data_IF_678896541905
#
_entry.id   IF_678896541905
#
_cell.length_a   1.000
_cell.length_b   1.000
_cell.length_c   1.000
_cell.angle_alpha   90.00
_cell.angle_beta   90.00
_cell.angle_gamma   90.00
#
_symmetry.space_group_name_H-M   'P 1'
#
loop_
_entity.id
_entity.type
_entity.pdbx_description
1 polymer ?
#
# COMPACT_ATOMS: atom_id res chain seq x y z
N UNK A 1 0.75 -20.32 -13.22
CA UNK A 1 0.05 -19.15 -13.17
C UNK A 1 0.23 -18.17 -12.20
N UNK A 2 1.63 -17.71 -12.01
CA UNK A 2 2.16 -17.09 -10.73
C UNK A 2 0.85 -15.77 -10.69
N UNK A 3 0.62 -16.38 -9.27
CA UNK A 3 -0.60 -14.97 -8.83
C UNK A 3 -0.02 -13.68 -8.39
N UNK A 4 0.89 -13.06 -9.25
CA UNK A 4 1.25 -11.68 -8.98
C UNK A 4 0.20 -10.91 -7.97
N UNK A 5 0.25 -10.82 -6.71
CA UNK A 5 -0.11 -9.89 -5.60
C UNK A 5 -0.15 -8.80 -6.24
N UNK A 6 -1.77 -7.77 -6.75
CA UNK A 6 -1.69 -6.83 -7.26
C UNK A 6 -0.58 -5.58 -6.17
N UNK A 7 -1.29 -6.01 -4.83
CA UNK A 7 -0.35 -4.69 -4.19
C UNK A 7 0.41 -5.83 -2.97
N UNK A 8 1.27 -5.04 -2.31
CA UNK A 8 1.72 -5.72 -0.95
C UNK A 8 0.85 -5.10 0.39
N UNK A 9 0.91 -6.00 1.24
CA UNK A 9 0.10 -5.78 2.79
C UNK A 9 1.01 -5.95 3.75
N UNK A 10 1.13 -4.56 4.43
CA UNK A 10 1.88 -4.57 5.89
C UNK A 10 0.71 -4.19 6.73
N UNK A 11 0.62 -5.00 7.89
CA UNK A 11 -0.59 -5.50 8.74
C UNK A 11 -1.78 -4.50 8.20
N UNK A 12 -2.48 -3.86 8.46
CA UNK A 12 -3.25 -3.17 7.61
C UNK A 12 -3.32 -1.91 6.73
N UNK A 13 -1.74 -1.82 6.49
CA UNK A 13 -1.35 -0.96 5.26
C UNK A 13 -1.61 -1.98 3.60
N UNK A 14 -1.76 -1.78 2.67
CA UNK A 14 -1.90 -1.97 1.59
C UNK A 14 -1.01 -0.79 0.94
N UNK A 15 -0.31 -1.26 -0.13
CA UNK A 15 0.68 -0.39 -0.52
C UNK A 15 0.51 -0.71 -2.40
N UNK A 16 0.24 -0.22 -2.96
CA UNK A 16 0.06 -0.52 -4.64
C UNK A 16 1.58 0.31 -5.64
N UNK A 17 1.56 -0.45 -6.28
CA UNK A 17 2.56 0.41 -7.48
C UNK A 17 2.02 0.36 -8.79
N UNK A 18 1.82 1.87 -9.16
CA UNK A 18 0.97 2.05 -10.26
C UNK A 18 1.44 3.70 -10.47
N UNK A 19 1.09 4.03 -12.02
CA UNK A 19 2.02 4.93 -11.94
C UNK A 19 0.52 6.13 -12.49
N UNK A 20 1.16 7.51 -12.34
CA UNK A 20 0.47 9.03 -11.93
C UNK A 20 -1.04 8.59 -12.87
N UNK A 21 -1.37 8.13 -12.63
CA UNK A 21 -2.64 8.25 -13.50
C UNK A 21 -4.26 8.42 -12.80
N UNK A 22 -5.38 8.51 -13.59
CA UNK A 22 -6.51 9.69 -12.55
C UNK A 22 -7.51 7.73 -12.13
N UNK A 23 -6.64 6.96 -12.23
CA UNK A 23 -7.68 5.63 -11.37
C UNK A 23 -7.41 5.11 -9.93
N UNK A 24 -6.51 5.80 -9.46
CA UNK A 24 -6.12 5.90 -7.95
C UNK A 24 -7.33 6.09 -6.81
N UNK A 25 -8.35 6.94 -7.01
CA UNK A 25 -9.36 6.62 -6.17
C UNK A 25 -9.96 5.99 -5.93
N UNK A 26 -10.30 4.93 -7.29
CA UNK A 26 -11.02 3.75 -7.46
C UNK A 26 -10.36 2.70 -7.30
N UNK A 27 -9.10 2.35 -7.56
CA UNK A 27 -8.12 1.41 -6.94
C UNK A 27 -8.06 1.10 -5.51
N UNK A 28 -7.85 2.60 -4.89
CA UNK A 28 -8.09 2.43 -3.20
C UNK A 28 -9.51 2.14 -3.16
N UNK A 29 -10.03 2.96 -2.99
CA UNK A 29 -11.49 2.36 -2.93
C UNK A 29 -11.77 0.99 -2.98
N UNK A 30 -11.49 0.07 -4.14
CA UNK A 30 -11.82 -0.84 -3.90
C UNK A 30 -10.83 -1.77 -3.34
N UNK A 31 -9.96 -1.51 -2.85
CA UNK A 31 -9.17 -2.12 -1.92
C UNK A 31 -9.57 -2.33 -0.74
N UNK A 32 -10.24 -1.42 0.06
CA UNK A 32 -10.41 -0.84 1.00
C UNK A 32 -12.43 -1.45 0.76
N UNK A 33 -13.24 -1.59 -0.05
CA UNK A 33 -14.04 -1.96 0.28
C UNK A 33 -14.17 -3.48 0.02
N UNK A 34 -13.38 -4.27 -0.26
CA UNK A 34 -12.81 -5.56 -0.72
C UNK A 34 -12.12 -6.49 0.77
N UNK A 35 -11.52 -5.48 1.03
CA UNK A 35 -10.77 -5.81 2.81
C UNK A 35 -10.75 -5.13 3.80
N UNK A 36 -11.54 -5.34 4.52
CA UNK A 36 -12.27 -4.73 5.49
C UNK A 36 -11.29 -4.50 6.95
N UNK A 37 -10.56 -4.96 6.58
CA UNK A 37 -8.74 -4.93 7.79
C UNK A 37 -7.90 -4.07 7.17
N UNK A 38 -7.83 -3.56 5.75
CA UNK A 38 -7.24 -2.37 5.54
C UNK A 38 -7.99 -1.11 5.55
N UNK A 39 -6.46 -0.30 6.42
CA UNK A 39 -6.94 1.17 7.40
C UNK A 39 -6.45 1.91 6.47
N UNK A 40 -5.41 1.57 5.63
CA UNK A 40 -4.75 3.11 4.92
C UNK A 40 -4.14 2.16 3.51
N UNK A 41 -4.17 3.42 2.81
CA UNK A 41 -3.83 2.57 1.04
C UNK A 41 -2.78 3.51 0.90
N UNK A 42 -2.08 3.26 0.78
CA UNK A 42 -0.58 3.61 -0.13
C UNK A 42 -0.18 3.73 -1.88
N UNK A 43 0.64 4.48 -2.36
CA UNK A 43 1.01 4.19 -3.82
C UNK A 43 2.86 4.54 -3.53
N UNK A 44 3.86 3.66 -4.11
CA UNK A 44 5.12 3.52 -3.78
C UNK A 44 5.32 4.68 -4.89
N UNK A 45 6.55 6.11 -4.75
CA UNK A 45 6.45 6.69 -5.11
C UNK A 45 7.96 7.11 -6.04
N UNK A 46 8.89 6.46 -5.44
CA UNK A 46 10.21 6.34 -5.05
C UNK A 46 10.78 5.11 -5.27
N UNK A 47 11.98 4.87 -5.70
CA UNK A 47 12.62 3.49 -5.50
C UNK A 47 13.59 3.85 -4.02
N UNK A 48 14.07 2.61 -3.78
CA UNK A 48 14.72 2.63 -2.36
C UNK A 48 16.06 3.57 -2.20
N UNK A 49 16.25 4.48 -1.50
CA UNK A 49 17.16 5.52 -1.20
C UNK A 49 18.32 5.32 0.33
N UNK A 50 19.46 5.50 0.27
CA UNK A 50 20.29 5.84 1.23
C UNK A 50 20.55 4.36 1.79
N UNK A 51 21.31 4.24 2.87
CA UNK A 51 21.87 3.19 3.34
C UNK A 51 20.69 2.45 4.33
N UNK A 52 19.55 3.17 4.49
CA UNK A 52 18.04 2.94 5.60
C UNK A 52 17.39 2.38 4.08
N UNK A 53 17.61 2.10 3.16
CA UNK A 53 16.64 1.76 1.87
C UNK A 53 15.32 2.22 2.25
N UNK A 54 15.24 3.35 2.70
CA UNK A 54 13.94 4.13 2.36
C UNK A 54 13.26 4.38 0.86
N UNK A 55 12.04 4.49 1.04
CA UNK A 55 11.26 5.18 0.03
C UNK A 55 10.24 5.56 0.06
N UNK A 56 9.72 6.77 -0.68
CA UNK A 56 8.48 7.66 -0.40
C UNK A 56 7.06 7.06 -1.24
N UNK A 57 6.45 7.17 -0.08
CA UNK A 57 4.99 6.67 -0.24
C UNK A 57 4.02 7.88 -0.73
N UNK A 58 2.86 8.26 -1.14
CA UNK A 58 1.97 8.93 -1.07
C UNK A 58 0.64 8.11 -1.06
N UNK A 59 -0.26 8.90 0.42
CA UNK A 59 -0.93 8.61 0.99
C UNK A 59 -2.35 8.29 -0.46
N UNK A 60 -3.21 7.73 -0.73
CA UNK A 60 -4.01 7.20 -1.59
C UNK A 60 -5.39 7.33 -0.76
N UNK A 61 -5.65 6.90 0.51
CA UNK A 61 -7.04 6.46 1.16
C UNK A 61 -7.57 5.57 2.74
N UNK A 62 -8.19 6.20 3.48
CA UNK A 62 -7.88 5.86 4.47
C UNK A 62 -7.23 6.76 5.78
N UNK A 63 -6.74 6.11 7.14
CA UNK A 63 -6.04 7.16 8.01
C UNK A 63 -4.84 7.61 7.30
N UNK A 64 -4.56 8.79 7.68
CA UNK A 64 -3.12 9.54 7.87
C UNK A 64 -2.19 9.14 8.40
N UNK A 65 -1.57 7.51 8.49
CA UNK A 65 0.03 7.15 8.99
C UNK A 65 0.51 6.18 8.01
N UNK A 66 1.66 5.87 8.71
CA UNK A 66 2.69 5.03 7.88
C UNK A 66 2.99 3.76 8.94
N UNK A 67 2.93 3.80 9.79
CA UNK A 67 3.21 2.81 11.30
C UNK A 67 1.79 1.74 11.15
N UNK A 68 2.05 0.46 11.89
CA UNK A 68 1.90 -0.50 11.65
C UNK A 68 2.39 -1.73 12.32
N UNK A 69 1.56 -2.36 13.11
CA UNK A 69 1.80 -3.90 14.05
C UNK A 69 1.51 -4.91 12.38
N UNK A 70 2.56 -5.67 12.43
CA UNK A 70 2.27 -6.82 11.70
C UNK A 70 2.73 -8.20 11.76
N UNK A 71 1.76 -9.04 11.86
CA UNK A 71 2.14 -10.34 12.30
C UNK A 71 2.90 -11.16 11.34
N UNK A 72 3.78 -11.80 11.60
CA UNK A 72 4.15 -12.79 10.36
C UNK A 72 4.37 -14.34 10.91
N UNK A 73 4.24 -15.08 10.64
CA UNK A 73 4.77 -16.71 11.41
C UNK A 73 4.25 -17.01 13.15
N UNK A 74 3.12 -16.26 13.27
CA UNK A 74 3.06 -16.87 15.05
C UNK A 74 3.78 -16.14 15.87
#
# INVERSE_FOLDING_TARGET
MERTRAYDVVGDIAIVEIDDNAEFNEIAKSIMGSHKNIKVVLRKVSERIGTHRTRTYAHLAGERRTTTVHKESG
#
